data_IF_902722987913
#
_entry.id   IF_902722987913
#
_cell.length_a   1.000
_cell.length_b   1.000
_cell.length_c   1.000
_cell.angle_alpha   90.00
_cell.angle_beta   90.00
_cell.angle_gamma   90.00
#
_symmetry.space_group_name_H-M   'P 1'
#
loop_
_entity.id
_entity.type
_entity.pdbx_description
1 polymer ?
#
# COMPACT_ATOMS: atom_id res chain seq x y z
N UNK A 1 16.44 -2.82 15.66
CA UNK A 1 15.04 -3.29 14.86
C UNK A 1 14.48 -2.81 14.46
N UNK A 2 13.85 -2.79 12.94
CA UNK A 2 13.37 -2.50 11.67
C UNK A 2 12.23 -1.35 12.01
N UNK A 3 12.30 -0.30 11.50
CA UNK A 3 11.28 0.73 11.49
C UNK A 3 10.78 1.04 10.26
N UNK A 4 9.00 0.81 10.15
CA UNK A 4 8.14 1.06 9.13
C UNK A 4 7.60 2.03 9.56
N UNK A 5 7.44 2.78 7.80
CA UNK A 5 6.21 3.96 7.34
C UNK A 5 5.09 3.10 6.65
N UNK A 6 4.12 3.23 7.39
CA UNK A 6 2.96 2.57 6.99
C UNK A 6 1.91 3.40 6.65
N UNK A 7 1.72 3.97 5.77
CA UNK A 7 1.04 4.65 4.58
C UNK A 7 -0.16 4.42 4.20
N UNK A 8 -1.28 5.33 5.54
CA UNK A 8 -2.97 4.81 5.32
C UNK A 8 -3.39 5.79 4.25
N UNK A 9 -4.74 5.69 3.92
CA UNK A 9 -5.47 6.05 2.67
C UNK A 9 -6.90 6.98 3.16
N UNK A 10 -7.03 6.82 4.27
CA UNK A 10 -8.27 7.15 5.04
C UNK A 10 -8.49 5.56 5.83
N UNK A 11 -9.98 5.71 6.00
CA UNK A 11 -10.70 4.63 7.08
C UNK A 11 -11.88 3.65 6.26
N UNK A 12 -11.86 2.74 5.93
CA UNK A 12 -12.60 1.82 5.34
C UNK A 12 -12.28 1.62 3.59
N UNK A 13 -12.76 0.31 3.26
CA UNK A 13 -12.68 0.02 1.66
C UNK A 13 -13.13 0.41 0.64
N UNK A 14 -14.26 1.48 0.48
CA UNK A 14 -15.03 1.40 -0.41
C UNK A 14 -13.88 3.35 -0.78
N UNK A 15 -13.31 4.04 0.21
CA UNK A 15 -13.31 5.30 0.21
C UNK A 15 -12.29 5.41 1.30
N UNK A 16 -11.16 4.86 1.77
CA UNK A 16 -10.18 4.75 2.51
C UNK A 16 -9.40 3.92 2.76
N UNK A 17 -8.27 3.65 3.31
CA UNK A 17 -7.40 2.34 3.25
C UNK A 17 -8.20 0.71 4.01
N UNK A 18 -7.81 -0.09 3.44
CA UNK A 18 -8.82 -1.62 3.73
C UNK A 18 -8.10 -1.55 5.26
N UNK A 19 -9.43 -1.90 6.24
CA UNK A 19 -9.10 -1.94 7.68
C UNK A 19 -8.49 -3.34 7.71
N UNK A 20 -8.62 -4.61 7.10
CA UNK A 20 -7.95 -5.39 7.68
C UNK A 20 -6.77 -5.85 7.30
N UNK A 21 -6.55 -4.91 5.57
CA UNK A 21 -5.15 -4.88 5.63
C UNK A 21 -3.83 -4.11 6.03
N UNK A 22 -4.33 -2.73 6.48
CA UNK A 22 -4.06 -1.59 7.28
C UNK A 22 -3.40 -2.65 8.87
N UNK A 23 -4.50 -3.84 9.64
CA UNK A 23 -4.60 -3.92 10.93
C UNK A 23 -3.34 -4.97 11.13
N UNK A 24 -3.52 -5.88 9.54
CA UNK A 24 -2.84 -6.78 10.14
C UNK A 24 -1.36 -7.03 9.30
N UNK A 25 -1.53 -6.23 8.31
CA UNK A 25 0.21 -5.24 8.27
C UNK A 25 1.23 -4.64 9.40
N UNK A 26 0.39 -4.08 10.32
CA UNK A 26 0.62 -3.76 11.43
C UNK A 26 1.06 -4.83 12.23
N UNK A 27 0.44 -5.78 12.24
CA UNK A 27 0.25 -6.72 13.44
C UNK A 27 1.94 -7.53 13.00
N UNK A 28 1.66 -7.84 11.84
CA UNK A 28 2.94 -8.60 10.91
C UNK A 28 3.99 -7.82 11.32
N UNK A 29 4.04 -6.28 11.30
CA UNK A 29 5.32 -5.81 11.54
C UNK A 29 5.55 -6.06 13.15
N UNK A 30 4.83 -5.98 13.96
CA UNK A 30 4.93 -5.84 15.24
C UNK A 30 5.14 -7.30 15.70
N UNK A 31 4.75 -8.19 15.14
CA UNK A 31 5.12 -9.59 15.41
C UNK A 31 6.16 -10.15 14.85
N UNK A 32 6.74 -9.51 13.56
CA UNK A 32 8.22 -9.74 13.02
C UNK A 32 9.51 -8.86 13.90
N UNK A 33 8.74 -8.44 15.44
CA UNK A 33 9.80 -7.50 15.94
C UNK A 33 10.44 -6.13 15.85
N UNK A 34 9.73 -5.56 14.61
CA UNK A 34 9.47 -4.39 13.97
C UNK A 34 9.01 -3.21 15.02
N UNK A 35 8.84 -1.78 14.19
CA UNK A 35 8.35 -1.21 14.95
C UNK A 35 8.00 -0.05 13.72
N UNK A 36 6.65 0.29 13.71
CA UNK A 36 5.81 1.51 12.76
C UNK A 36 5.55 2.32 13.04
N UNK A 37 5.34 3.35 12.46
CA UNK A 37 4.83 4.85 12.18
C UNK A 37 3.77 5.01 11.20
N UNK A 38 2.54 5.34 11.33
CA UNK A 38 1.37 5.43 10.72
C UNK A 38 1.89 7.14 10.07
N UNK A 39 1.49 7.14 8.59
CA UNK A 39 1.32 7.95 7.69
C UNK A 39 0.03 8.48 7.13
N UNK A 40 -0.08 9.51 6.70
CA UNK A 40 -1.08 9.84 5.39
C UNK A 40 -1.35 11.28 5.38
N UNK A 41 -1.76 11.61 4.25
CA UNK A 41 -1.60 13.13 3.15
C UNK A 41 -2.60 13.86 4.09
N UNK A 42 -2.54 14.88 4.78
CA UNK A 42 -3.05 15.85 5.12
C UNK A 42 -4.22 16.43 4.20
N UNK A 43 -5.58 15.70 3.44
CA UNK A 43 -5.93 16.32 2.14
C UNK A 43 -7.46 15.99 2.83
N UNK A 44 -8.14 16.42 1.86
CA UNK A 44 -9.80 16.15 1.40
C UNK A 44 -9.64 14.67 1.01
N UNK A 45 -10.47 13.37 1.82
CA UNK A 45 -10.92 12.35 1.06
C UNK A 45 -11.69 12.67 0.01
N UNK A 46 -11.75 12.42 -1.54
CA UNK A 46 -12.53 12.14 -2.57
C UNK A 46 -13.79 11.71 -2.55
N UNK A 47 -14.01 10.59 -1.70
CA UNK A 47 -15.59 10.28 -1.76
C UNK A 47 -15.62 9.69 -0.39
N UNK A 48 -17.23 10.19 0.16
CA UNK A 48 -17.31 9.28 1.78
C UNK A 48 -18.68 8.35 1.04
N UNK A 49 -18.13 7.34 1.61
CA UNK A 49 -19.62 5.49 0.90
C UNK A 49 -19.57 5.47 2.41
N UNK A 50 -21.20 5.33 2.07
CA UNK A 50 -21.81 4.18 3.00
C UNK A 50 -21.75 2.96 2.96
N UNK A 51 -20.41 2.24 3.94
CA UNK A 51 -20.22 0.87 3.26
C UNK A 51 -21.45 -0.14 3.14
N UNK A 52 -22.48 0.29 3.84
CA UNK A 52 -23.95 -0.82 4.00
C UNK A 52 -24.50 -0.45 2.19
N UNK A 53 -24.52 0.49 1.68
CA UNK A 53 -25.63 0.56 0.51
C UNK A 53 -24.57 1.15 -0.79
N UNK A 54 -22.95 0.88 -0.53
CA UNK A 54 -22.28 1.31 -1.58
C UNK A 54 -22.23 3.14 -1.74
N UNK A 55 -23.53 3.69 -1.45
CA UNK A 55 -23.58 4.98 -1.85
C UNK A 55 -22.67 5.98 -1.27
N UNK A 56 -22.61 7.32 -2.36
CA UNK A 56 -22.22 8.56 -1.70
C UNK A 56 -23.13 9.32 -1.10
N UNK A 57 -21.93 9.23 0.27
CA UNK A 57 -22.42 10.45 1.14
C UNK A 57 -22.32 11.73 0.75
N UNK A 58 -23.41 12.98 1.52
CA UNK A 58 -23.26 14.12 0.84
C UNK A 58 -22.63 14.80 2.56
N UNK A 59 -21.38 14.51 2.73
CA UNK A 59 -20.28 14.55 3.98
C UNK A 59 -18.90 14.73 3.51
N UNK A 60 -17.97 15.06 3.96
CA UNK A 60 -16.51 15.66 3.77
C UNK A 60 -15.68 15.24 4.71
N UNK A 61 -14.70 14.36 4.36
CA UNK A 61 -13.96 14.07 5.33
C UNK A 61 -12.26 14.16 5.41
N UNK A 62 -11.49 14.19 5.98
CA UNK A 62 -10.01 14.31 5.47
C UNK A 62 -9.09 12.80 5.68
N UNK A 63 -8.34 12.51 5.15
CA UNK A 63 -7.86 11.43 4.70
C UNK A 63 -6.77 10.83 6.14
N UNK A 64 -6.14 12.00 6.45
CA UNK A 64 -5.27 12.07 7.85
C UNK A 64 -5.91 11.44 8.96
N UNK A 65 -7.27 12.92 9.32
CA UNK A 65 -8.16 12.39 10.16
C UNK A 65 -8.89 11.31 10.27
N UNK A 66 -9.09 10.93 9.28
CA UNK A 66 -9.75 9.33 9.45
C UNK A 66 -8.74 8.24 8.87
N UNK A 67 -7.82 8.09 9.09
CA UNK A 67 -6.51 7.13 9.08
C UNK A 67 -6.24 7.52 10.44
N UNK A 68 -6.04 7.92 10.92
CA UNK A 68 -6.06 8.19 12.67
C UNK A 68 -6.68 7.35 13.18
N UNK A 69 -8.33 6.96 13.05
CA UNK A 69 -9.35 5.80 13.66
C UNK A 69 -8.54 3.99 13.60
N UNK A 70 -7.76 3.93 12.57
CA UNK A 70 -6.60 2.73 12.14
C UNK A 70 -5.09 2.70 13.29
N UNK A 71 -4.79 3.77 13.16
CA UNK A 71 -3.67 4.30 13.94
C UNK A 71 -3.54 4.67 15.56
N UNK A 72 -4.45 4.91 15.91
CA UNK A 72 -5.30 4.71 17.39
C UNK A 72 -4.88 6.30 17.74
N UNK A 73 -4.76 7.53 16.50
CA UNK A 73 -4.32 8.97 16.98
C UNK A 73 -3.04 8.92 17.19
N UNK A 74 -1.84 7.64 16.77
CA UNK A 74 -0.62 7.47 16.69
C UNK A 74 -0.56 7.64 14.73
N UNK A 75 -0.49 8.73 15.05
CA UNK A 75 -0.14 9.24 13.03
C UNK A 75 0.72 10.32 12.95
N UNK A 76 1.26 10.83 12.17
CA UNK A 76 1.62 12.01 11.44
C UNK A 76 1.27 12.28 9.62
N UNK A 77 1.53 13.47 9.48
CA UNK A 77 0.87 14.21 8.15
C UNK A 77 1.95 13.87 7.51
N UNK A 78 2.06 12.93 6.15
CA UNK A 78 2.67 12.42 5.00
C UNK A 78 4.22 13.09 4.82
N UNK A 79 3.84 15.09 4.73
CA UNK A 79 4.87 15.93 4.73
C UNK A 79 6.04 16.06 5.50
N UNK A 80 5.56 15.19 6.82
CA UNK A 80 7.00 15.01 7.85
C UNK A 80 7.45 13.83 7.65
N UNK A 81 7.03 12.78 6.63
CA UNK A 81 8.29 11.70 6.58
C UNK A 81 9.81 11.98 5.88
N UNK A 82 10.51 11.32 6.51
CA UNK A 82 12.14 11.13 6.23
C UNK A 82 12.40 9.87 6.34
N UNK A 83 12.83 9.70 4.48
CA UNK A 83 13.41 8.38 4.64
C UNK A 83 14.19 7.93 4.93
N UNK A 84 15.66 8.85 5.71
CA UNK A 84 16.36 8.57 6.79
C UNK A 84 15.93 7.80 7.79
N UNK A 85 15.01 8.35 8.57
CA UNK A 85 14.24 7.94 9.89
C UNK A 85 13.21 6.52 9.63
N UNK A 86 13.39 5.70 8.74
CA UNK A 86 12.89 4.30 8.32
C UNK A 86 13.45 3.37 7.49
N UNK A 87 12.98 2.37 7.77
CA UNK A 87 13.63 0.77 7.38
C UNK A 87 13.29 0.96 5.74
N UNK A 88 11.75 0.86 6.01
CA UNK A 88 11.13 0.18 4.76
C UNK A 88 9.46 1.20 4.64
N UNK A 89 9.16 0.93 3.75
CA UNK A 89 7.63 1.89 3.43
C UNK A 89 6.69 0.59 3.23
N UNK A 90 5.61 0.79 3.45
CA UNK A 90 4.39 -0.29 3.22
C UNK A 90 3.25 0.62 3.03
N UNK A 91 2.34 0.41 2.19
CA UNK A 91 0.85 0.55 1.36
C UNK A 91 0.05 -0.01 1.60
N UNK A 92 -0.93 -0.07 2.40
CA UNK A 92 -2.66 -1.21 2.73
C UNK A 92 -2.77 -0.69 1.50
N UNK A 93 -3.99 -1.44 1.22
CA UNK A 93 -4.30 -1.22 0.18
C UNK A 93 -6.05 -0.53 0.10
N UNK A 94 -7.06 -1.25 -0.20
CA UNK A 94 -8.66 -0.48 -0.40
C UNK A 94 -8.75 0.68 -1.22
N UNK A 95 -9.59 1.24 -1.65
CA UNK A 95 -10.31 2.42 -2.82
C UNK A 95 -9.30 3.50 -2.16
N UNK A 96 -9.20 3.92 -1.07
CA UNK A 96 -8.49 5.22 -0.56
C UNK A 96 -7.19 5.19 -1.44
N UNK A 97 -6.59 4.03 -1.35
CA UNK A 97 -5.33 4.15 -2.34
C UNK A 97 -5.45 4.61 -4.01
N UNK A 98 -6.31 4.01 -4.64
CA UNK A 98 -6.71 4.69 -5.90
C UNK A 98 -7.32 5.52 -5.76
N UNK A 99 -7.70 6.09 -5.04
CA UNK A 99 -8.33 7.05 -5.23
C UNK A 99 -8.39 8.81 -4.58
N UNK A 100 -7.51 8.73 -3.07
CA UNK A 100 -6.76 9.49 -2.13
C UNK A 100 -5.18 9.83 -2.12
N UNK A 101 -4.17 8.42 -2.46
CA UNK A 101 -3.31 8.75 -3.03
C UNK A 101 -2.98 9.13 -4.18
N UNK A 102 -3.46 8.34 -5.06
CA UNK A 102 -3.92 8.55 -6.15
C UNK A 102 -5.20 8.58 -7.25
N UNK A 103 -5.12 9.00 -8.93
CA UNK A 103 -6.21 8.87 -9.65
C UNK A 103 -6.68 7.50 -10.27
N UNK A 104 -5.96 6.63 -10.00
CA UNK A 104 -5.86 5.12 -10.61
C UNK A 104 -7.62 4.94 -10.70
N UNK A 105 -8.00 4.66 -9.74
CA UNK A 105 -9.71 4.28 -10.10
C UNK A 105 -10.51 5.02 -11.01
N UNK A 106 -10.20 6.37 -11.26
CA UNK A 106 -10.39 7.17 -12.13
C UNK A 106 -9.83 7.73 -13.62
N UNK A 107 -8.59 7.87 -13.72
CA UNK A 107 -7.87 8.01 -14.92
C UNK A 107 -6.83 6.46 -15.37
N UNK A 108 -7.11 5.52 -14.62
CA UNK A 108 -6.33 3.99 -14.97
C UNK A 108 -4.77 4.47 -15.29
N UNK A 109 -4.48 3.69 -16.64
CA UNK A 109 -2.71 4.21 -16.60
C UNK A 109 -2.51 5.59 -17.17
N UNK A 110 -3.25 6.78 -17.08
CA UNK A 110 -2.91 8.36 -16.54
C UNK A 110 -3.18 8.83 -15.54
N UNK A 111 -3.03 8.13 -14.62
CA UNK A 111 -3.09 8.27 -13.64
C UNK A 111 -1.92 9.59 -12.83
N UNK A 112 -2.36 10.11 -11.87
CA UNK A 112 -1.77 10.82 -10.89
C UNK A 112 -1.36 10.15 -9.40
N UNK A 113 0.02 10.06 -9.23
CA UNK A 113 0.29 9.84 -7.58
C UNK A 113 0.08 11.59 -7.39
N UNK A 114 -0.53 11.08 -5.63
CA UNK A 114 -0.46 12.38 -4.55
C UNK A 114 1.42 13.00 -4.58
N UNK A 115 1.94 14.08 -4.55
CA UNK A 115 2.82 14.11 -4.60
C UNK A 115 3.86 13.78 -3.80
N UNK A 116 3.18 13.73 -1.99
CA UNK A 116 3.92 13.42 -0.82
C UNK A 116 3.86 11.74 -0.99
N UNK A 117 3.11 10.94 -1.86
CA UNK A 117 3.25 9.58 -1.79
C UNK A 117 4.57 9.65 -2.94
N UNK A 118 4.25 9.94 -3.98
CA UNK A 118 5.14 9.63 -4.84
C UNK A 118 6.78 10.57 -4.78
N UNK A 119 6.85 11.19 -3.61
CA UNK A 119 8.29 11.65 -3.50
C UNK A 119 8.67 10.45 -1.99
N UNK A 120 7.60 9.87 -1.17
CA UNK A 120 8.46 9.16 -0.57
C UNK A 120 8.74 7.61 -1.24
N UNK A 121 7.87 7.23 -1.88
CA UNK A 121 8.56 5.80 -2.84
C UNK A 121 9.72 6.07 -3.51
N UNK A 122 9.72 7.09 -4.17
CA UNK A 122 11.51 7.99 -5.13
C UNK A 122 12.06 7.99 -4.07
N UNK A 123 11.87 8.30 -2.87
CA UNK A 123 13.22 8.68 -1.81
C UNK A 123 13.56 7.24 -1.10
N UNK A 124 12.99 6.36 -0.76
CA UNK A 124 12.87 4.98 -0.20
C UNK A 124 13.09 4.17 -1.56
N UNK A 125 12.85 3.92 -2.87
CA UNK A 125 13.64 3.41 -4.08
C UNK A 125 15.55 3.92 -4.11
N UNK A 126 15.45 5.28 -4.08
CA UNK A 126 17.29 5.37 -4.17
C UNK A 126 17.75 5.25 -3.25
N UNK A 127 17.37 5.09 -1.75
CA UNK A 127 17.62 4.67 -0.24
C UNK A 127 18.48 2.76 -0.78
N UNK A 128 17.57 2.28 -1.77
CA UNK A 128 17.04 0.15 -1.74
C UNK A 128 17.43 0.40 -0.93
N UNK A 129 15.76 0.89 -0.13
CA UNK A 129 15.29 0.28 0.51
C UNK A 129 13.74 0.11 0.30
N UNK A 130 13.48 -1.42 1.46
CA UNK A 130 12.12 -1.93 0.78
C UNK A 130 10.82 -1.36 0.96
N UNK A 131 9.99 -1.29 -0.91
CA UNK A 131 8.67 -0.92 -0.45
C UNK A 131 8.02 -1.90 -0.64
N UNK A 132 6.82 -2.10 0.19
CA UNK A 132 5.65 -2.77 0.53
C UNK A 132 4.30 -2.24 -0.10
N UNK A 133 3.95 -3.19 -0.86
CA UNK A 133 2.05 -2.56 -1.31
C UNK A 133 1.70 -3.88 -1.42
N UNK A 134 0.14 -3.76 -1.04
CA UNK A 134 -0.74 -4.74 -0.33
C UNK A 134 -2.17 -4.45 -2.06
N UNK A 135 -3.02 -5.46 -1.92
CA UNK A 135 -3.76 -4.98 -2.74
C UNK A 135 -3.82 -4.38 -4.23
N UNK A 136 -4.37 -3.32 -4.54
CA UNK A 136 -4.28 -2.06 -5.48
C UNK A 136 -3.09 -1.24 -5.39
N UNK A 137 -3.26 -1.39 -4.34
CA UNK A 137 -1.52 -0.04 -4.36
C UNK A 137 -0.35 -0.34 -4.88
N UNK A 138 -0.11 -1.56 -5.41
CA UNK A 138 0.92 -2.26 -6.64
C UNK A 138 0.85 -0.91 -7.79
N UNK A 139 -0.38 -0.56 -8.03
CA UNK A 139 -0.52 -0.29 -9.23
C UNK A 139 0.11 1.63 -9.54
N UNK A 140 -0.24 2.02 -8.09
CA UNK A 140 0.43 3.61 -8.06
C UNK A 140 1.98 3.64 -8.14
N UNK A 141 2.56 2.42 -6.94
CA UNK A 141 4.11 2.32 -7.19
C UNK A 141 5.04 2.01 -8.87
N UNK A 142 4.18 1.07 -9.36
CA UNK A 142 4.41 1.26 -10.65
C UNK A 142 3.82 2.58 -11.76
N UNK A 143 2.72 3.32 -11.03
CA UNK A 143 2.98 4.34 -11.96
C UNK A 143 3.85 5.69 -11.58
N UNK A 144 4.90 5.56 -10.45
CA UNK A 144 5.92 6.34 -9.92
C UNK A 144 7.54 5.63 -10.44
N UNK A 145 7.51 4.15 -10.59
CA UNK A 145 8.88 3.82 -10.96
C UNK A 145 9.01 2.91 -12.29
N UNK A 146 7.95 3.01 -12.96
CA UNK A 146 7.69 2.74 -14.03
C UNK A 146 7.94 0.92 -14.34
N UNK A 147 9.10 0.31 -15.38
CA UNK A 147 9.71 -0.89 -14.97
C UNK A 147 9.78 -1.76 -13.78
N UNK A 148 8.80 -2.63 -12.88
CA UNK A 148 8.79 -2.81 -11.92
C UNK A 148 7.66 -4.21 -11.65
N UNK A 149 8.03 -5.11 -11.83
CA UNK A 149 7.46 -6.62 -11.38
C UNK A 149 6.65 -6.57 -9.91
N UNK A 150 5.50 -6.73 -10.43
CA UNK A 150 4.31 -6.50 -9.12
C UNK A 150 3.21 -7.40 -9.36
N UNK A 151 2.65 -8.20 -8.31
CA UNK A 151 0.91 -8.45 -7.96
C UNK A 151 -0.01 -7.74 -7.95
N UNK A 152 -1.12 -7.90 -8.46
CA UNK A 152 -2.17 -7.50 -7.67
C UNK A 152 -3.72 -8.73 -7.87
N UNK A 153 -3.32 -10.18 -7.95
CA UNK A 153 -3.37 -11.46 -7.83
C UNK A 153 -3.94 -11.53 -9.37
N UNK A 154 -5.35 -11.26 -10.07
CA UNK A 154 -5.67 -12.06 -11.16
C UNK A 154 -6.44 -10.76 -11.78
N UNK A 155 -6.96 -9.62 -11.76
CA UNK A 155 -8.23 -8.80 -12.19
C UNK A 155 -7.43 -8.50 -13.60
N UNK A 156 -8.01 -8.67 -14.21
CA UNK A 156 -7.54 -8.69 -15.92
C UNK A 156 -7.95 -7.00 -15.93
N UNK A 157 -8.69 -6.41 -15.75
CA UNK A 157 -8.77 -4.57 -15.78
C UNK A 157 -7.52 -3.88 -15.28
N UNK A 158 -7.18 -4.63 -13.86
CA UNK A 158 -6.19 -3.96 -12.94
C UNK A 158 -4.26 -4.49 -13.54
N UNK A 159 -4.62 -5.57 -14.39
CA UNK A 159 -3.20 -6.15 -15.10
C UNK A 159 -3.21 -5.29 -16.19
N UNK A 160 -4.31 -5.09 -16.64
CA UNK A 160 -4.19 -4.03 -18.45
C UNK A 160 -3.31 -2.36 -17.54
N UNK A 161 -3.88 -2.00 -16.53
CA UNK A 161 -3.90 -0.93 -16.51
C UNK A 161 -1.58 -0.58 -15.71
N UNK A 162 -1.41 -1.68 -14.79
CA UNK A 162 0.03 -1.86 -15.22
C UNK A 162 0.56 -2.29 -16.18
N UNK A 163 0.57 -2.79 -17.30
CA UNK A 163 1.14 -2.99 -18.26
C UNK A 163 1.67 -1.54 -19.01
N UNK A 164 0.01 -0.99 -19.23
CA UNK A 164 -0.14 0.18 -19.71
C UNK A 164 0.69 1.07 -18.98
N UNK A 165 0.60 1.17 -17.73
CA UNK A 165 2.26 1.76 -17.16
C UNK A 165 3.53 1.28 -17.20
N UNK A 166 3.90 0.36 -18.05
CA UNK A 166 5.07 -0.33 -18.15
C UNK A 166 5.72 -1.27 -17.26
N UNK A 167 5.07 -1.82 -15.50
CA UNK A 167 4.88 -2.63 -15.36
C UNK A 167 5.05 -4.23 -15.30
N UNK A 168 5.68 -4.88 -15.03
CA UNK A 168 5.00 -6.59 -15.37
C UNK A 168 4.30 -7.27 -14.19
N UNK A 169 3.61 -7.31 -14.52
CA UNK A 169 2.71 -8.41 -13.70
C UNK A 169 2.35 -9.67 -13.80
N UNK A 170 2.79 -9.86 -12.36
CA UNK A 170 2.94 -11.76 -11.92
C UNK A 170 1.69 -12.09 -11.41
N UNK A 171 0.75 -13.33 -12.02
CA UNK A 171 -0.02 -13.67 -11.31
C UNK A 171 0.39 -14.36 -10.03
N UNK A 172 -0.58 -14.55 -9.30
CA UNK A 172 -0.45 -15.55 -8.30
C UNK A 172 -2.07 -15.58 -7.01
N UNK A 173 -1.79 -16.10 -6.34
CA UNK A 173 -2.79 -16.90 -5.42
C UNK A 173 -2.82 -16.26 -3.73
N UNK A 174 -3.42 -16.82 -3.12
CA UNK A 174 -3.23 -16.12 -1.53
C UNK A 174 -1.97 -16.42 -1.15
N UNK A 175 -1.60 -15.23 -0.23
CA UNK A 175 -0.45 -15.11 0.35
C UNK A 175 0.87 -15.56 -0.27
N UNK A 176 0.64 -15.38 -1.38
CA UNK A 176 2.14 -15.19 -2.31
C UNK A 176 2.50 -13.75 -2.28
N UNK A 177 3.99 -13.53 -2.36
CA UNK A 177 4.02 -12.23 -2.53
C UNK A 177 5.18 -12.21 -4.17
N UNK A 178 5.26 -11.12 -4.49
CA UNK A 178 6.50 -10.58 -5.93
C UNK A 178 7.02 -10.11 -5.03
N UNK A 179 8.60 -10.25 -5.62
CA UNK A 179 10.05 -9.32 -4.72
C UNK A 179 10.63 -8.92 -5.86
N UNK A 180 10.25 -7.68 -6.45
CA UNK A 180 11.78 -7.22 -7.46
C UNK A 180 12.55 -6.70 -6.84
N UNK A 181 13.94 -7.01 -7.30
CA UNK A 181 14.82 -6.89 -6.47
C UNK A 181 15.58 -5.40 -7.07
N UNK A 182 15.56 -5.54 -8.10
CA UNK A 182 16.18 -4.17 -8.91
C UNK A 182 15.49 -3.01 -7.91
N UNK A 183 14.30 -3.00 -7.64
CA UNK A 183 13.69 -1.77 -7.11
C UNK A 183 13.39 -1.97 -6.32
N UNK A 184 13.35 -2.97 -4.79
CA UNK A 184 13.41 -3.52 -3.47
C UNK A 184 11.62 -3.22 -3.22
N UNK A 185 11.02 -4.20 -4.35
CA UNK A 185 9.77 -3.84 -4.35
C UNK A 185 8.53 -5.37 -4.10
N UNK A 186 8.35 -4.99 -3.24
CA UNK A 186 7.62 -6.36 -2.33
C UNK A 186 5.76 -5.85 -2.45
N UNK A 187 5.36 -7.14 -3.31
CA UNK A 187 3.73 -6.81 -3.89
C UNK A 187 3.11 -8.10 -3.16
N UNK A 188 1.83 -8.54 -2.63
CA UNK A 188 0.89 -9.23 -2.39
C UNK A 188 -0.40 -8.56 -2.76
N UNK A 189 -1.71 -10.02 -3.31
CA UNK A 189 -2.65 -9.24 -4.02
C UNK A 189 -3.74 -9.02 -2.96
N UNK A 190 -3.57 -9.82 -1.23
CA UNK A 190 -4.89 -9.76 -1.01
C UNK A 190 -6.12 -9.56 -0.57
N UNK A 191 -6.68 -8.44 -0.83
CA UNK A 191 -8.56 -8.41 -1.47
C UNK A 191 -8.81 -8.15 -2.73
N UNK A 192 -7.74 -8.26 -3.72
CA UNK A 192 -7.81 -7.94 -4.95
C UNK A 192 -8.48 -9.70 -5.38
N UNK A 193 -8.32 -10.73 -4.70
CA UNK A 193 -8.69 -12.08 -5.23
C UNK A 193 -9.83 -11.71 -3.70
N UNK A 194 -10.97 -13.03 -4.38
CA UNK A 194 -11.90 -13.64 -3.45
C UNK A 194 -11.42 -13.86 -2.07
N UNK A 195 -11.36 -13.42 -0.83
CA UNK A 195 -10.35 -13.75 0.14
C UNK A 195 -11.32 -13.83 1.23
N UNK A 196 -10.24 -14.36 2.66
CA UNK A 196 -11.06 -14.40 3.85
C UNK A 196 -9.99 -13.58 4.36
N UNK A 197 -10.51 -13.09 5.52
CA UNK A 197 -9.55 -12.35 6.88
C UNK A 197 -8.13 -13.35 7.23
N UNK A 198 -8.14 -14.61 7.29
CA UNK A 198 -6.92 -15.38 7.41
C UNK A 198 -5.96 -15.22 5.93
N UNK A 199 -6.57 -15.11 5.01
CA UNK A 199 -5.96 -15.47 3.39
C UNK A 199 -4.95 -13.70 3.85
N UNK A 200 -5.98 -12.69 4.24
CA UNK A 200 -5.49 -11.06 4.37
C UNK A 200 -4.58 -11.69 5.22
N UNK A 201 -4.59 -12.53 6.47
CA UNK A 201 -3.59 -12.35 7.74
C UNK A 201 -2.65 -12.75 7.00
N UNK A 202 -2.06 -13.98 6.31
CA UNK A 202 -1.44 -14.47 5.15
C UNK A 202 -0.37 -13.81 4.51
N UNK A 203 -1.66 -13.23 3.84
CA UNK A 203 -0.85 -12.11 2.56
C UNK A 203 0.22 -11.35 3.53
N UNK A 204 -0.14 -10.40 4.39
CA UNK A 204 0.24 -9.35 5.16
C UNK A 204 1.68 -9.93 5.96
N UNK A 205 1.52 -11.24 6.71
CA UNK A 205 2.84 -11.94 6.99
C UNK A 205 3.45 -11.72 6.17
N UNK A 206 3.40 -12.80 4.83
CA UNK A 206 4.55 -13.13 4.22
C UNK A 206 5.07 -11.87 3.71
N UNK A 207 4.05 -10.65 3.39
CA UNK A 207 4.62 -9.60 2.52
C UNK A 207 6.16 -8.90 3.52
N UNK A 208 5.50 -9.13 5.28
CA UNK A 208 6.23 -8.55 5.85
C UNK A 208 7.82 -9.55 6.54
N UNK A 209 7.51 -10.76 6.13
CA UNK A 209 8.24 -11.46 6.84
C UNK A 209 9.49 -11.56 5.46
N UNK A 210 9.09 -11.26 4.15
CA UNK A 210 9.81 -10.90 2.94
C UNK A 210 10.72 -10.22 3.16
N UNK A 211 10.05 -8.69 3.03
CA UNK A 211 11.10 -7.48 3.71
C UNK A 211 11.95 -7.49 4.61
N UNK A 212 11.54 -8.14 6.15
CA UNK A 212 12.32 -8.63 7.19
C UNK A 212 13.71 -9.23 6.46
N UNK A 213 13.24 -10.22 5.73
CA UNK A 213 14.70 -11.24 5.49
C UNK A 213 15.48 -10.30 4.45
N UNK A 214 14.94 -9.77 3.48
CA UNK A 214 15.33 -8.92 2.67
C UNK A 214 16.33 -8.02 3.20
N UNK A 215 15.78 -7.02 4.23
CA UNK A 215 16.98 -6.28 5.30
C UNK A 215 17.92 -6.70 6.16
N UNK A 216 17.74 -8.10 6.12
CA UNK A 216 19.02 -8.50 6.52
C UNK A 216 19.90 -10.07 6.48
N UNK A 217 19.46 -9.20 4.75
CA UNK A 217 20.58 -9.92 3.83
C UNK A 217 20.42 -11.67 3.46
N UNK A 218 19.09 -11.64 3.76
CA UNK A 218 18.52 -13.01 4.09
C UNK A 218 17.83 -13.82 2.64
N UNK A 219 17.89 -12.82 1.74
CA UNK A 219 16.98 -13.05 0.51
C UNK A 219 18.09 -13.27 -0.49
N UNK A 220 18.02 -14.56 -0.95
CA UNK A 220 18.88 -15.01 -1.76
C UNK A 220 18.32 -14.23 -3.22
N UNK A 221 19.53 -13.77 -3.99
CA UNK A 221 19.06 -12.98 -5.38
C UNK A 221 17.90 -14.23 -6.12
#
# INVERSE_FOLDING_TARGET
MKKFAVVLAGYGVYDGAEIHEATLAMLAIAQAGGEYQCFAPDIDQHHVINHLTGEEMPEKRNVLIESARIARGNIKPLSEFKEADYDAILFPGGFGAAKNLSTVAFDGANAKVNPEVEQAIKAMNAAQKPIGAMCISPTFVVKVLGEVDVTIGSDQGTIEVIENMGGMHVQTEHGDVVYDASNMVFTTPCYMLEATITDIWDGAYNLVDAMMKSMNGEVEE
#
